data_IF_438913748487
#
_entry.id   IF_438913748487
#
_cell.length_a   1.000
_cell.length_b   1.000
_cell.length_c   1.000
_cell.angle_alpha   90.00
_cell.angle_beta   90.00
_cell.angle_gamma   90.00
#
_symmetry.space_group_name_H-M   'P 1'
#
loop_
_entity.id
_entity.type
_entity.pdbx_description
1 polymer ?
#
# COMPACT_ATOMS: atom_id res chain seq x y z
N UNK A 1 -3.51 25.46 16.75
CA UNK A 1 -3.80 24.35 16.83
C UNK A 1 -4.65 23.64 16.04
N UNK A 2 -4.50 22.56 15.11
CA UNK A 2 -5.44 22.80 13.68
C UNK A 2 -6.42 21.75 14.43
N UNK A 3 -7.93 22.39 14.10
CA UNK A 3 -9.05 21.72 14.48
C UNK A 3 -9.45 21.27 13.64
N UNK A 4 -9.00 21.13 12.09
CA UNK A 4 -9.63 20.23 10.82
C UNK A 4 -9.48 18.39 11.98
N UNK A 5 -10.28 18.02 12.17
CA UNK A 5 -10.77 16.99 12.33
C UNK A 5 -10.37 16.02 11.10
N UNK A 6 -9.40 15.24 10.99
CA UNK A 6 -8.67 13.96 9.98
C UNK A 6 -10.58 13.62 9.46
N UNK A 7 -10.77 14.05 8.08
CA UNK A 7 -12.32 13.91 7.73
C UNK A 7 -11.88 12.31 7.59
N UNK A 8 -11.69 11.45 8.39
CA UNK A 8 -11.61 10.16 7.95
C UNK A 8 -13.19 9.45 8.03
N UNK A 9 -13.63 8.87 7.04
CA UNK A 9 -15.02 8.19 6.84
C UNK A 9 -15.11 7.96 8.08
N UNK A 10 -16.38 7.78 8.53
CA UNK A 10 -16.79 7.26 10.12
C UNK A 10 -17.03 6.13 10.25
N UNK A 11 -17.01 5.31 9.16
CA UNK A 11 -16.71 3.65 8.85
C UNK A 11 -15.64 2.75 7.96
N UNK A 12 -15.01 1.92 8.78
CA UNK A 12 -14.07 1.24 8.47
C UNK A 12 -14.58 0.53 7.11
N UNK A 13 -13.38 0.74 6.01
CA UNK A 13 -13.72 0.25 4.81
C UNK A 13 -13.35 -1.43 4.29
N UNK A 14 -12.80 -1.71 6.08
CA UNK A 14 -12.48 -3.53 6.07
C UNK A 14 -13.46 -4.32 6.21
N UNK A 15 -14.25 -3.46 7.45
CA UNK A 15 -15.32 -4.07 8.16
C UNK A 15 -16.43 -4.25 8.51
N UNK A 16 -16.81 -2.67 7.40
CA UNK A 16 -18.10 -2.07 7.52
C UNK A 16 -18.56 -1.23 8.69
N UNK A 17 -18.14 -1.40 10.12
CA UNK A 17 -18.29 -0.93 11.50
C UNK A 17 -17.67 0.54 11.46
N UNK A 18 -18.65 1.34 12.41
CA UNK A 18 -18.03 2.10 12.60
C UNK A 18 -16.82 2.42 13.38
N UNK A 19 -15.94 3.38 13.28
CA UNK A 19 -14.16 3.58 13.49
C UNK A 19 -14.06 3.54 15.00
N UNK A 20 -15.23 4.44 16.17
CA UNK A 20 -15.44 4.12 17.32
C UNK A 20 -15.40 2.96 18.01
N UNK A 21 -15.62 2.04 17.15
CA UNK A 21 -15.96 0.81 17.71
C UNK A 21 -13.89 -0.13 18.15
N UNK A 22 -13.51 0.13 19.05
CA UNK A 22 -11.98 -0.25 19.80
C UNK A 22 -11.66 -1.41 18.96
N UNK A 23 -12.30 -2.26 17.84
CA UNK A 23 -11.68 -3.36 17.52
C UNK A 23 -11.27 -3.34 16.36
N UNK A 24 -10.50 -2.45 15.94
CA UNK A 24 -9.55 -2.34 14.36
C UNK A 24 -8.58 -2.95 14.25
N UNK A 25 -7.82 -3.53 15.49
CA UNK A 25 -6.56 -4.08 15.45
C UNK A 25 -6.52 -4.63 14.04
N UNK A 26 -7.05 -6.16 14.06
CA UNK A 26 -7.04 -6.73 12.61
C UNK A 26 -7.82 -6.35 11.33
N UNK A 27 -7.89 -4.88 11.46
CA UNK A 27 -8.49 -3.99 10.11
C UNK A 27 -6.66 -3.16 9.33
N UNK A 28 -6.33 -2.61 10.65
CA UNK A 28 -4.91 -1.99 10.58
C UNK A 28 -4.05 -2.72 9.74
N UNK A 29 -3.70 -4.01 10.74
CA UNK A 29 -2.62 -5.31 10.06
C UNK A 29 -2.96 -5.49 8.60
N UNK A 30 -4.47 -5.61 8.23
CA UNK A 30 -4.91 -5.99 6.53
C UNK A 30 -4.16 -4.39 5.97
N UNK A 31 -4.55 -3.46 6.71
CA UNK A 31 -3.76 -2.23 5.86
C UNK A 31 -2.54 -2.17 5.42
N UNK A 32 -1.71 -2.26 6.25
CA UNK A 32 -0.49 -2.56 6.48
C UNK A 32 0.11 -3.51 5.84
N UNK A 33 -0.36 -4.87 5.57
CA UNK A 33 -0.18 -5.81 4.65
C UNK A 33 -0.49 -5.66 3.38
N UNK A 34 -1.57 -4.94 3.21
CA UNK A 34 -2.06 -4.45 1.79
C UNK A 34 -1.24 -3.52 1.17
N UNK A 35 -0.72 -2.28 1.69
CA UNK A 35 0.21 -1.46 1.75
C UNK A 35 1.96 -2.10 1.25
N UNK A 36 1.92 -2.94 2.10
CA UNK A 36 3.50 -3.98 2.05
C UNK A 36 3.40 -4.55 0.40
N UNK A 37 2.42 -5.22 0.46
CA UNK A 37 2.04 -5.87 -1.15
C UNK A 37 2.01 -4.78 -2.55
N UNK A 38 1.52 -4.13 -2.45
CA UNK A 38 1.38 -2.81 -2.87
C UNK A 38 2.90 -2.29 -3.21
N UNK A 39 4.00 -2.02 -2.38
CA UNK A 39 5.09 -1.72 -2.62
C UNK A 39 6.02 -2.78 -2.76
N UNK A 40 6.07 -3.85 -2.65
CA UNK A 40 6.23 -5.34 -2.90
C UNK A 40 6.33 -5.39 -4.76
N UNK A 41 5.01 -5.27 -5.02
CA UNK A 41 4.51 -5.87 -6.78
C UNK A 41 5.41 -4.01 -7.35
N UNK A 42 5.53 -3.26 -6.64
CA UNK A 42 6.27 -2.14 -7.39
C UNK A 42 7.39 -2.24 -7.50
N UNK A 43 8.06 -2.49 -6.41
CA UNK A 43 9.53 -2.95 -6.03
C UNK A 43 10.14 -4.47 -7.59
N UNK A 44 8.97 -4.97 -7.66
CA UNK A 44 9.31 -6.01 -8.58
C UNK A 44 9.00 -5.45 -10.29
N UNK A 45 7.90 -4.23 -10.14
CA UNK A 45 7.87 -4.12 -11.53
C UNK A 45 9.48 -3.19 -11.74
N UNK A 46 9.72 -2.25 -10.91
CA UNK A 46 11.15 -1.68 -11.03
C UNK A 46 12.22 -2.30 -11.05
N UNK A 47 12.49 -3.73 -11.24
CA UNK A 47 13.70 -5.08 -11.19
C UNK A 47 13.11 -4.94 -12.40
N UNK A 48 12.28 -5.05 -12.78
CA UNK A 48 11.81 -6.12 -13.95
C UNK A 48 12.12 -5.28 -15.19
N UNK A 49 11.91 -3.71 -15.30
CA UNK A 49 12.29 -2.77 -15.99
C UNK A 49 13.83 -2.02 -16.30
N UNK A 50 14.87 -2.84 -14.76
CA UNK A 50 15.93 -2.51 -15.04
C UNK A 50 16.75 -3.39 -15.25
N UNK A 51 15.76 -5.00 -15.53
CA UNK A 51 16.17 -6.07 -16.14
C UNK A 51 16.69 -5.70 -17.77
N UNK A 52 15.08 -5.28 -18.11
CA UNK A 52 15.56 -4.97 -19.39
C UNK A 52 15.64 -4.27 -20.20
N UNK A 53 16.16 -2.78 -19.53
CA UNK A 53 16.84 -1.80 -19.68
C UNK A 53 18.58 -2.44 -19.72
N UNK A 54 18.90 -2.86 -19.31
CA UNK A 54 20.50 -3.86 -18.92
C UNK A 54 20.52 -4.34 -20.22
N UNK A 55 19.60 -5.50 -20.47
CA UNK A 55 19.29 -6.28 -22.15
C UNK A 55 19.23 -5.95 -22.83
N UNK A 56 18.87 -4.48 -23.08
CA UNK A 56 18.63 -3.21 -24.50
C UNK A 56 19.75 -2.43 -24.36
N UNK A 57 20.56 -2.31 -23.18
CA UNK A 57 22.11 -1.58 -23.57
C UNK A 57 23.00 -2.86 -23.90
N UNK A 58 22.99 -3.88 -23.09
CA UNK A 58 23.96 -4.80 -23.31
C UNK A 58 23.44 -5.86 -24.38
N UNK A 59 23.21 -5.71 -25.84
CA UNK A 59 22.62 -6.56 -26.74
C UNK A 59 23.69 -7.55 -26.76
N UNK A 60 23.12 -8.87 -26.42
CA UNK A 60 24.27 -10.25 -26.39
C UNK A 60 25.45 -9.60 -27.67
N UNK A 61 26.61 -9.72 -27.35
CA UNK A 61 27.83 -9.39 -27.96
C UNK A 61 28.11 -10.75 -29.03
#
# INVERSE_FOLDING_TARGET
MATHGLDLPAMCDICGKARSTRNHAKCSKIRQQQKSNEWKAYMANVAAKKRQQVQRLCPLR
#
